data_IF_677088715194
#
_entry.id   IF_677088715194
#
_cell.length_a   1.000
_cell.length_b   1.000
_cell.length_c   1.000
_cell.angle_alpha   90.00
_cell.angle_beta   90.00
_cell.angle_gamma   90.00
#
_symmetry.space_group_name_H-M   'P 1'
#
loop_
_entity.id
_entity.type
_entity.pdbx_description
1 polymer ?
#
# COMPACT_ATOMS: atom_id res chain seq x y z
N UNK A 1 14.37 8.41 59.90
CA UNK A 1 13.99 7.28 58.69
C UNK A 1 14.23 7.58 57.33
N UNK A 2 15.22 6.88 56.72
CA UNK A 2 16.01 7.36 55.76
C UNK A 2 15.81 6.73 54.52
N UNK A 3 14.34 6.75 53.74
CA UNK A 3 13.87 6.06 51.81
C UNK A 3 14.74 6.62 51.09
N UNK A 4 15.46 5.21 50.90
CA UNK A 4 16.42 5.07 50.25
C UNK A 4 15.74 5.28 48.48
N UNK A 5 15.97 6.49 47.78
CA UNK A 5 15.86 6.90 46.24
C UNK A 5 15.92 5.77 45.31
N UNK A 6 17.66 5.08 45.62
CA UNK A 6 18.65 4.79 45.41
C UNK A 6 17.87 3.16 44.18
N UNK A 7 16.86 2.33 44.49
CA UNK A 7 16.69 1.69 44.38
C UNK A 7 15.61 1.67 42.47
N UNK A 8 14.76 2.94 42.48
CA UNK A 8 13.81 3.31 41.47
C UNK A 8 14.74 2.94 40.14
N UNK A 9 15.66 4.16 40.34
CA UNK A 9 16.84 4.63 39.30
C UNK A 9 17.34 3.20 38.42
N UNK A 10 17.86 2.45 39.23
CA UNK A 10 18.54 0.89 38.51
C UNK A 10 18.12 0.27 37.81
N UNK A 11 16.60 -0.38 38.63
CA UNK A 11 15.34 -0.67 37.86
C UNK A 11 14.90 0.11 36.02
N UNK A 12 15.27 1.15 36.33
CA UNK A 12 14.95 2.08 35.16
C UNK A 12 16.40 1.46 33.94
N UNK A 13 17.20 1.78 34.55
CA UNK A 13 18.43 1.49 33.83
C UNK A 13 18.69 0.36 33.40
N UNK A 14 18.43 -1.02 34.17
CA UNK A 14 18.34 -2.20 33.59
C UNK A 14 16.92 -2.85 32.84
N UNK A 15 15.89 -1.94 32.73
CA UNK A 15 15.03 -2.12 31.58
C UNK A 15 15.55 -1.59 30.32
N UNK A 16 15.83 -0.55 30.59
CA UNK A 16 16.64 0.21 29.51
C UNK A 16 17.59 -0.77 28.71
N UNK A 17 18.28 -0.88 29.46
CA UNK A 17 19.94 -1.81 29.06
C UNK A 17 19.12 -3.39 28.51
N UNK A 18 18.18 -3.94 28.93
CA UNK A 18 17.64 -5.13 28.75
C UNK A 18 16.48 -5.27 27.25
N UNK A 19 16.38 -3.83 26.83
CA UNK A 19 15.34 -3.34 25.24
C UNK A 19 16.26 -2.85 23.99
N UNK A 20 17.67 -2.79 24.87
CA UNK A 20 18.28 -2.62 23.80
C UNK A 20 18.79 -4.17 22.20
N UNK A 21 18.25 -3.49 21.06
CA UNK A 21 17.87 -4.60 20.29
C UNK A 21 16.50 -5.10 20.24
N UNK A 22 15.29 -4.85 21.51
CA UNK A 22 13.92 -5.30 21.15
C UNK A 22 13.24 -4.54 20.20
N UNK A 23 12.32 -4.73 19.82
CA UNK A 23 11.11 -4.29 19.81
C UNK A 23 9.80 -4.68 19.95
N UNK A 24 8.93 -3.66 20.29
CA UNK A 24 7.71 -4.65 20.57
C UNK A 24 6.46 -4.45 19.31
N UNK A 25 5.84 -5.82 19.21
CA UNK A 25 4.93 -5.61 17.92
C UNK A 25 3.59 -4.74 18.39
N UNK A 26 3.31 -3.92 17.32
CA UNK A 26 2.15 -3.20 17.84
C UNK A 26 0.46 -4.07 17.85
N UNK A 27 0.76 -4.93 17.32
CA UNK A 27 -0.46 -5.57 17.34
C UNK A 27 -0.72 -6.62 18.16
N UNK A 28 -0.05 -7.53 18.54
CA UNK A 28 0.38 -8.94 19.89
C UNK A 28 0.80 -8.42 20.51
N UNK A 29 1.56 -7.26 20.61
CA UNK A 29 2.30 -6.58 22.14
C UNK A 29 3.32 -7.33 22.25
N UNK A 30 4.15 -8.25 22.02
CA UNK A 30 4.97 -8.84 22.32
C UNK A 30 6.47 -8.18 21.97
N UNK A 31 7.43 -8.48 22.49
CA UNK A 31 9.17 -8.32 22.31
C UNK A 31 9.48 -9.57 21.52
N UNK A 32 10.13 -8.90 20.31
CA UNK A 32 11.03 -9.40 19.45
C UNK A 32 11.91 -8.59 19.26
N UNK A 33 13.15 -9.45 18.29
CA UNK A 33 14.87 -8.98 18.43
C UNK A 33 14.21 -8.01 17.28
N UNK A 34 14.94 -6.58 17.12
CA UNK A 34 14.66 -5.97 16.02
C UNK A 34 14.48 -6.52 14.62
N UNK A 35 16.11 -7.67 14.37
CA UNK A 35 15.91 -8.46 12.77
C UNK A 35 14.85 -9.12 12.79
N UNK A 36 13.47 -9.22 13.72
CA UNK A 36 12.73 -10.15 13.26
C UNK A 36 11.02 -9.47 13.09
N UNK A 37 11.62 -8.24 13.41
CA UNK A 37 10.17 -7.14 13.24
C UNK A 37 10.73 -6.10 11.38
N UNK A 38 9.33 -5.52 11.30
CA UNK A 38 9.58 -4.41 10.34
C UNK A 38 8.83 -3.22 11.05
N UNK A 39 10.24 -2.07 11.25
CA UNK A 39 10.03 -0.77 11.97
C UNK A 39 9.01 -0.27 10.81
N UNK A 40 7.77 1.02 10.88
CA UNK A 40 7.86 1.70 9.87
C UNK A 40 8.08 3.14 10.18
N UNK A 41 9.73 3.87 9.07
CA UNK A 41 9.75 4.97 9.37
C UNK A 41 9.56 5.92 10.00
N UNK A 42 8.06 6.11 9.16
CA UNK A 42 7.15 6.96 9.40
C UNK A 42 6.21 7.31 10.72
N UNK A 43 6.14 6.02 11.02
CA UNK A 43 5.16 6.27 12.81
C UNK A 43 5.60 5.58 13.84
N UNK A 44 6.88 4.88 13.48
CA UNK A 44 7.54 4.02 14.31
C UNK A 44 7.02 2.75 15.12
N UNK A 45 5.75 2.13 14.47
CA UNK A 45 4.96 1.12 14.63
C UNK A 45 6.00 -0.01 14.38
N UNK A 46 5.91 -1.16 14.79
CA UNK A 46 6.97 -2.81 14.90
C UNK A 46 5.75 -3.67 14.40
N UNK A 47 5.75 -4.42 13.10
CA UNK A 47 5.17 -5.81 13.31
C UNK A 47 5.93 -6.81 12.90
N UNK A 48 5.65 -7.69 13.86
CA UNK A 48 6.32 -9.05 13.45
C UNK A 48 6.02 -9.73 12.16
N UNK A 49 6.79 -10.79 12.10
CA UNK A 49 6.25 -11.34 10.89
C UNK A 49 5.06 -12.21 10.41
N UNK A 50 4.04 -12.71 11.54
CA UNK A 50 3.57 -12.90 11.97
C UNK A 50 2.00 -12.30 11.83
N UNK A 51 2.02 -11.05 12.83
CA UNK A 51 0.95 -9.79 12.49
C UNK A 51 0.90 -8.99 11.45
N UNK A 52 2.09 -9.03 11.25
CA UNK A 52 2.21 -8.27 9.45
C UNK A 52 1.73 -9.52 8.19
N UNK A 53 2.03 -10.56 8.37
CA UNK A 53 1.31 -11.57 7.25
C UNK A 53 -0.24 -11.40 7.42
N UNK A 54 -0.94 -11.26 8.83
CA UNK A 54 -2.54 -11.95 9.22
C UNK A 54 -2.87 -9.97 8.46
N UNK A 55 -2.05 -9.47 8.71
CA UNK A 55 -2.66 -7.84 8.28
C UNK A 55 -2.61 -8.11 6.92
N UNK A 56 -2.14 -8.68 5.97
CA UNK A 56 -2.51 -8.48 4.14
C UNK A 56 -3.55 -9.37 4.76
N UNK A 57 -3.37 -10.60 4.93
CA UNK A 57 -4.45 -11.36 4.77
C UNK A 57 -5.75 -11.02 4.71
N UNK A 58 -6.13 -10.32 6.12
CA UNK A 58 -6.92 -9.36 6.32
C UNK A 58 -7.74 -8.56 5.91
N UNK A 59 -6.88 -7.34 5.05
CA UNK A 59 -7.08 -6.75 4.11
C UNK A 59 -7.54 -7.43 2.81
N UNK A 60 -6.93 -8.52 2.43
CA UNK A 60 -7.43 -9.20 1.05
C UNK A 60 -8.64 -10.02 1.06
N UNK A 61 -8.84 -10.53 2.15
CA UNK A 61 -10.49 -11.19 2.40
C UNK A 61 -11.60 -10.24 2.76
N UNK A 62 -10.66 -8.90 3.02
CA UNK A 62 -12.26 -7.78 3.65
C UNK A 62 -12.22 -7.15 1.88
N UNK A 63 -13.84 -7.14 1.56
CA UNK A 63 -14.06 -6.54 0.42
C UNK A 63 -14.33 -4.85 0.15
N UNK A 64 -14.19 -4.46 2.01
CA UNK A 64 -14.30 -2.70 1.99
C UNK A 64 -13.13 -2.34 2.26
N UNK A 65 -12.13 -2.99 2.51
CA UNK A 65 -10.65 -3.01 3.47
C UNK A 65 -10.30 -2.32 2.41
N UNK A 66 -9.15 -1.83 2.32
CA UNK A 66 -7.96 -1.20 1.85
C UNK A 66 -6.73 -1.70 1.85
N UNK A 67 -6.08 -2.09 0.19
CA UNK A 67 -5.02 -2.59 -0.25
C UNK A 67 -4.11 -1.47 -0.60
N UNK A 68 -3.32 -1.34 -0.93
CA UNK A 68 -2.69 -2.00 0.42
C UNK A 68 -2.92 -1.76 1.92
N UNK A 69 -2.74 -2.39 2.98
CA UNK A 69 -2.95 -2.33 4.32
C UNK A 69 -2.36 -0.58 4.25
N UNK A 70 -2.82 0.25 5.37
CA UNK A 70 -1.51 0.86 6.26
C UNK A 70 -1.55 1.15 7.31
N UNK A 71 -0.51 1.83 7.97
CA UNK A 71 -0.24 2.18 9.66
C UNK A 71 -0.16 3.63 9.62
N UNK A 72 -1.28 4.39 10.36
CA UNK A 72 -1.09 5.41 10.81
C UNK A 72 -1.19 6.27 9.43
N UNK A 73 -1.92 6.31 8.21
CA UNK A 73 -1.71 6.50 6.91
C UNK A 73 -0.92 6.30 6.06
N UNK A 74 0.42 5.51 6.85
CA UNK A 74 1.79 5.02 5.28
C UNK A 74 1.10 3.71 4.87
N UNK A 75 0.62 3.51 3.73
CA UNK A 75 1.02 2.64 2.73
C UNK A 75 2.11 1.53 3.21
N UNK A 76 1.81 0.07 4.03
CA UNK A 76 2.24 -1.25 3.77
C UNK A 76 2.46 -1.60 2.27
N UNK A 77 3.70 -1.19 1.68
CA UNK A 77 3.77 -1.37 0.00
C UNK A 77 4.02 -2.58 0.30
N UNK A 78 4.07 -3.70 -1.46
CA UNK A 78 5.10 -5.32 -1.44
C UNK A 78 6.99 -5.15 -1.00
N UNK A 79 7.16 -3.75 -1.45
CA UNK A 79 8.31 -3.45 -1.20
C UNK A 79 9.06 -3.45 0.26
N UNK A 80 7.86 -2.96 0.99
CA UNK A 80 8.39 -3.11 2.10
C UNK A 80 8.32 -4.35 3.04
N UNK A 81 6.71 -5.18 2.71
CA UNK A 81 6.62 -6.43 3.34
C UNK A 81 7.23 -7.89 2.72
N UNK A 82 7.67 -7.41 1.29
CA UNK A 82 8.06 -8.68 0.77
C UNK A 82 8.70 -10.03 1.11
N UNK A 83 9.80 -9.43 2.25
CA UNK A 83 10.78 -10.57 2.57
C UNK A 83 9.72 -11.31 3.52
N UNK A 84 8.90 -10.67 4.34
CA UNK A 84 7.88 -11.27 5.52
C UNK A 84 6.80 -11.78 4.74
N UNK A 85 6.37 -11.68 3.70
CA UNK A 85 5.72 -12.29 2.78
C UNK A 85 5.61 -13.82 1.69
N UNK A 86 7.00 -13.71 1.46
CA UNK A 86 7.73 -14.87 0.97
C UNK A 86 7.70 -15.82 0.98
N UNK A 87 7.07 -16.74 0.40
CA UNK A 87 6.29 -18.08 0.70
C UNK A 87 5.50 -18.34 1.71
N UNK A 88 5.08 -17.43 2.10
CA UNK A 88 3.68 -17.17 2.70
C UNK A 88 2.08 -17.57 2.19
N UNK A 89 1.93 -18.65 2.64
CA UNK A 89 0.77 -19.54 2.17
C UNK A 89 -0.29 -19.00 3.43
N UNK A 90 -1.63 -18.16 3.32
CA UNK A 90 -2.60 -18.32 4.42
C UNK A 90 -3.53 -19.72 4.19
N UNK A 91 -3.88 -19.76 5.46
CA UNK A 91 -4.51 -21.14 5.47
C UNK A 91 -5.61 -21.06 4.70
N UNK A 92 -6.23 -20.09 4.53
CA UNK A 92 -7.69 -20.13 3.63
C UNK A 92 -6.99 -20.28 1.93
N UNK A 93 -5.80 -19.99 1.38
CA UNK A 93 -5.24 -20.20 0.48
C UNK A 93 -4.46 -21.61 0.37
N UNK A 94 -4.23 -22.21 1.33
CA UNK A 94 -3.85 -23.85 1.49
C UNK A 94 -4.81 -24.71 0.14
N UNK A 95 -6.29 -24.44 0.06
CA UNK A 95 -6.68 -24.97 -0.98
C UNK A 95 -6.51 -24.20 -2.55
N UNK A 96 -5.74 -25.03 -3.38
CA UNK A 96 -5.54 -23.79 -4.61
C UNK A 96 -6.96 -23.80 -5.16
N UNK A 97 -6.94 -21.97 -5.13
CA UNK A 97 -8.09 -21.99 -6.29
C UNK A 97 -8.12 -23.15 -7.71
N UNK A 98 -9.56 -22.92 -8.80
CA UNK A 98 -9.66 -23.82 -9.49
C UNK A 98 -8.10 -24.17 -10.84
N UNK A 99 -7.43 -22.49 -10.66
CA UNK A 99 -6.19 -22.14 -11.37
C UNK A 99 -4.63 -22.98 -10.72
N UNK A 100 -4.55 -23.35 -9.70
CA UNK A 100 -3.61 -24.26 -9.45
C UNK A 100 -2.75 -23.48 -7.83
N UNK A 101 -3.08 -21.92 -7.95
CA UNK A 101 -1.68 -21.25 -7.70
C UNK A 101 -1.94 -21.11 -5.96
N UNK A 102 -0.44 -21.41 -5.78
CA UNK A 102 0.49 -21.33 -4.63
C UNK A 102 1.08 -19.83 -3.68
N UNK A 103 0.87 -19.09 -4.67
CA UNK A 103 1.82 -17.77 -4.72
C UNK A 103 0.83 -16.63 -4.51
N UNK A 104 0.61 -15.79 -2.98
CA UNK A 104 -0.05 -15.26 -2.42
C UNK A 104 0.52 -13.59 -2.89
N UNK A 105 1.69 -13.65 -3.15
CA UNK A 105 2.20 -12.19 -4.05
C UNK A 105 1.05 -12.18 -5.40
N UNK A 106 0.78 -13.12 -6.09
CA UNK A 106 0.25 -12.86 -7.76
C UNK A 106 -1.19 -12.59 -7.32
N UNK A 107 -2.03 -13.34 -5.95
CA UNK A 107 -3.39 -13.07 -5.55
C UNK A 107 -3.26 -11.78 -5.13
N UNK A 108 -2.20 -11.51 -4.39
CA UNK A 108 -2.42 -10.18 -3.56
C UNK A 108 -2.60 -8.74 -4.76
N UNK A 109 -1.66 -9.03 -6.03
CA UNK A 109 -1.48 -8.13 -6.93
C UNK A 109 -2.98 -8.13 -8.25
N UNK A 110 -3.77 -9.16 -8.07
CA UNK A 110 -4.65 -9.66 -8.48
C UNK A 110 -6.02 -8.37 -8.28
N UNK A 111 -5.76 -8.91 -6.62
CA UNK A 111 -6.95 -7.76 -6.20
C UNK A 111 -6.38 -6.71 -6.16
N UNK A 112 -5.56 -6.32 -5.62
CA UNK A 112 -4.68 -4.93 -5.41
C UNK A 112 -4.82 -4.35 -7.17
N UNK A 113 -4.97 -4.59 -8.15
CA UNK A 113 -5.73 -4.86 -10.11
C UNK A 113 -6.82 -4.26 -9.53
N UNK A 114 -7.72 -4.99 -9.23
CA UNK A 114 -9.22 -4.80 -9.40
C UNK A 114 -9.74 -3.34 -8.40
N UNK A 115 -8.69 -3.45 -7.42
CA UNK A 115 -9.46 -2.39 -6.45
C UNK A 115 -7.95 -1.12 -6.58
N UNK A 116 -7.71 -0.96 -7.65
CA UNK A 116 -7.28 -0.04 -8.19
C UNK A 116 -7.85 0.72 -9.26
N UNK A 117 -8.42 2.37 -8.97
CA UNK A 117 -9.06 2.52 -9.59
C UNK A 117 -9.00 3.16 -11.58
N UNK A 118 -7.53 3.10 -11.53
CA UNK A 118 -6.70 3.67 -12.55
C UNK A 118 -5.85 2.28 -12.63
N UNK A 119 -6.29 1.32 -13.19
CA UNK A 119 -4.91 0.14 -13.27
C UNK A 119 -3.99 0.47 -14.42
N UNK A 120 -2.88 -0.09 -14.36
CA UNK A 120 -1.72 0.32 -15.24
C UNK A 120 -0.86 -0.80 -15.73
N UNK A 121 -1.61 -2.19 -16.53
CA UNK A 121 -0.76 -2.62 -16.65
C UNK A 121 0.31 -2.67 -18.27
N UNK A 122 1.22 -3.25 -18.23
CA UNK A 122 2.15 -3.37 -19.11
C UNK A 122 1.69 -3.32 -20.38
N UNK A 123 2.14 -2.69 -21.48
CA UNK A 123 2.12 -2.57 -22.55
C UNK A 123 2.22 -3.35 -23.57
N UNK A 124 3.82 -4.12 -23.11
CA UNK A 124 4.81 -4.93 -23.99
C UNK A 124 3.97 -6.01 -23.59
N UNK A 125 3.85 -6.89 -22.31
CA UNK A 125 3.11 -7.88 -22.01
C UNK A 125 1.87 -8.06 -22.59
N UNK A 126 1.24 -6.87 -22.17
CA UNK A 126 0.01 -6.89 -23.43
C UNK A 126 -0.34 -7.57 -24.61
N UNK A 127 0.78 -6.81 -25.43
CA UNK A 127 1.01 -6.83 -27.11
C UNK A 127 1.68 -8.71 -26.99
N UNK A 128 1.75 -9.17 -25.69
CA UNK A 128 2.78 -10.74 -26.07
C UNK A 128 1.05 -11.88 -25.49
N UNK A 129 0.59 -10.83 -25.12
CA UNK A 129 -1.19 -11.94 -24.64
C UNK A 129 -0.88 -12.02 -23.20
N UNK A 130 -0.25 -11.51 -22.91
CA UNK A 130 -0.13 -11.56 -21.00
C UNK A 130 -0.24 -10.13 -20.30
N UNK A 131 -1.28 -10.42 -19.36
CA UNK A 131 -1.77 -9.25 -18.60
C UNK A 131 -0.84 -9.03 -17.24
N UNK A 132 0.25 -7.99 -17.66
CA UNK A 132 0.81 -7.80 -16.42
C UNK A 132 0.84 -6.91 -15.56
N UNK A 133 -0.17 -6.42 -14.20
CA UNK A 133 -0.27 -5.25 -13.80
C UNK A 133 1.05 -4.51 -12.99
N UNK A 134 1.23 -3.56 -13.17
CA UNK A 134 2.24 -2.61 -12.82
C UNK A 134 1.57 -1.81 -11.55
N UNK A 135 2.31 -2.31 -10.23
CA UNK A 135 1.90 -1.82 -8.93
C UNK A 135 1.53 0.04 -9.05
N UNK A 136 0.94 0.45 -8.02
CA UNK A 136 1.45 1.67 -7.96
C UNK A 136 2.44 2.17 -7.34
N UNK A 137 3.07 1.50 -6.45
CA UNK A 137 4.42 2.00 -6.09
C UNK A 137 5.91 1.66 -7.36
N UNK A 138 5.31 1.20 -8.65
CA UNK A 138 5.87 1.07 -9.70
C UNK A 138 5.97 2.19 -10.63
N UNK A 139 5.03 3.55 -10.29
CA UNK A 139 4.33 4.57 -11.13
C UNK A 139 5.44 5.40 -11.04
N UNK A 140 5.76 6.09 -12.01
CA UNK A 140 6.40 7.62 -11.62
C UNK A 140 5.63 8.58 -12.21
N UNK A 141 4.79 9.34 -11.48
CA UNK A 141 3.82 10.37 -11.96
C UNK A 141 4.71 11.39 -12.36
N UNK A 142 5.85 11.71 -12.23
CA UNK A 142 6.69 13.21 -12.67
C UNK A 142 6.62 13.28 -14.24
N UNK A 143 7.13 11.57 -14.52
CA UNK A 143 7.64 11.43 -15.85
C UNK A 143 5.86 10.76 -17.02
N UNK A 144 5.17 10.31 -16.20
CA UNK A 144 3.88 9.50 -16.81
C UNK A 144 4.29 8.22 -16.85
N UNK A 145 5.14 7.48 -16.60
CA UNK A 145 5.66 6.12 -16.93
C UNK A 145 5.64 5.67 -15.13
N UNK A 146 5.78 3.95 -16.50
CA UNK A 146 5.66 2.81 -15.48
C UNK A 146 6.56 2.04 -16.12
N UNK A 147 7.16 0.96 -15.21
CA UNK A 147 8.54 -0.18 -15.67
C UNK A 147 7.61 -1.40 -15.14
N UNK A 148 7.54 -2.18 -16.04
CA UNK A 148 7.30 -3.37 -15.91
C UNK A 148 8.66 -3.76 -15.48
N UNK A 149 8.12 -4.68 -14.03
CA UNK A 149 9.15 -5.53 -13.08
C UNK A 149 9.45 -6.75 -13.60
N UNK A 150 8.69 -7.49 -14.87
CA UNK A 150 9.05 -8.82 -15.41
C UNK A 150 9.73 -8.88 -17.06
N UNK A 151 9.39 -7.47 -17.65
CA UNK A 151 10.11 -7.55 -18.87
C UNK A 151 11.00 -6.36 -19.23
N UNK A 152 10.68 -4.93 -18.26
CA UNK A 152 11.75 -4.33 -18.20
C UNK A 152 10.76 -3.00 -19.56
N UNK A 153 9.92 -3.15 -19.75
CA UNK A 153 9.39 -2.24 -20.66
C UNK A 153 8.82 -0.78 -19.72
N UNK A 154 8.88 -0.05 -20.36
CA UNK A 154 7.87 1.57 -20.14
C UNK A 154 6.24 1.31 -20.58
N UNK A 155 5.84 1.59 -19.62
CA UNK A 155 4.24 2.34 -20.48
C UNK A 155 3.95 3.52 -19.82
N UNK A 156 3.42 4.22 -20.79
CA UNK A 156 3.07 5.37 -20.39
C UNK A 156 1.65 5.35 -19.46
N UNK A 157 1.53 6.01 -18.38
CA UNK A 157 0.40 5.75 -17.58
C UNK A 157 -0.62 6.69 -18.30
N UNK A 158 -0.34 7.43 -18.77
CA UNK A 158 -1.77 8.69 -19.37
C UNK A 158 -2.42 7.55 -20.96
N UNK A 159 -1.80 7.47 -21.71
CA UNK A 159 -2.59 6.94 -22.75
C UNK A 159 -2.53 5.23 -22.93
N UNK A 160 -1.60 4.75 -21.51
CA UNK A 160 -1.82 3.27 -20.88
C UNK A 160 -0.93 2.31 -22.59
N UNK A 161 -0.35 3.29 -23.53
CA UNK A 161 0.45 2.64 -24.98
C UNK A 161 2.23 2.14 -24.34
N UNK A 162 3.10 1.84 -24.98
CA UNK A 162 4.31 1.55 -24.80
C UNK A 162 5.22 2.48 -24.66
N UNK A 163 5.77 3.30 -23.43
CA UNK A 163 7.26 4.35 -23.56
C UNK A 163 8.62 3.82 -23.49
N UNK A 164 9.41 5.14 -23.80
CA UNK A 164 9.07 6.11 -24.20
C UNK A 164 8.47 6.24 -25.95
N UNK A 165 7.32 7.41 -25.77
CA UNK A 165 6.87 7.69 -27.14
C UNK A 165 7.90 8.24 -27.83
N UNK A 166 7.76 8.18 -29.03
CA UNK A 166 8.53 8.37 -30.30
C UNK A 166 8.13 9.68 -31.33
N UNK A 167 8.53 10.40 -31.79
CA UNK A 167 8.25 11.48 -32.60
C UNK A 167 6.86 11.48 -33.50
N UNK A 168 7.10 9.86 -34.08
CA UNK A 168 5.36 9.24 -35.40
C UNK A 168 4.72 8.39 -34.41
N UNK A 169 4.82 8.75 -32.91
CA UNK A 169 3.51 8.24 -31.92
C UNK A 169 3.46 8.90 -30.65
N UNK A 170 3.22 9.58 -30.76
CA UNK A 170 2.77 10.67 -29.60
C UNK A 170 2.35 10.50 -28.62
N UNK A 171 2.36 10.56 -27.36
CA UNK A 171 0.85 10.73 -26.44
C UNK A 171 -0.45 11.46 -27.13
N UNK A 172 -1.63 10.61 -27.18
CA UNK A 172 -2.49 11.20 -27.82
C UNK A 172 -3.10 12.21 -26.69
N UNK A 173 -2.59 12.34 -25.52
CA UNK A 173 -2.99 13.16 -24.03
C UNK A 173 -1.81 14.38 -24.50
N UNK A 174 -1.86 15.36 -24.93
CA UNK A 174 -1.55 16.62 -25.22
C UNK A 174 -1.66 17.87 -24.49
N UNK A 175 -2.68 18.22 -24.05
CA UNK A 175 -3.19 19.44 -23.02
C UNK A 175 -2.49 18.67 -21.58
N UNK A 176 -2.45 20.14 -21.27
CA UNK A 176 -1.66 19.86 -19.57
C UNK A 176 -2.62 19.37 -18.59
N UNK A 177 -3.99 20.00 -18.83
CA UNK A 177 -5.29 20.03 -17.83
C UNK A 177 -5.63 18.63 -17.82
N UNK A 178 -5.50 17.96 -19.47
CA UNK A 178 -6.17 16.46 -19.22
C UNK A 178 -5.39 15.52 -18.71
N UNK A 179 -3.82 15.76 -18.67
CA UNK A 179 -2.63 15.35 -18.24
C UNK A 179 -2.97 15.10 -16.87
N UNK A 180 -3.04 16.43 -16.11
CA UNK A 180 -3.50 16.79 -14.25
C UNK A 180 -4.62 16.10 -13.95
N UNK A 181 -5.84 15.81 -15.15
CA UNK A 181 -7.13 15.18 -14.38
C UNK A 181 -6.56 13.38 -14.32
N UNK A 182 -5.79 13.07 -15.23
CA UNK A 182 -5.91 11.61 -14.76
C UNK A 182 -4.58 11.60 -14.35
N UNK A 183 -3.83 11.90 -13.77
CA UNK A 183 -2.77 11.81 -12.83
C UNK A 183 -3.44 11.68 -11.35
N UNK A 184 -4.54 12.90 -11.30
CA UNK A 184 -5.16 13.26 -10.04
C UNK A 184 -6.42 12.28 -9.99
N UNK A 185 -6.71 11.78 -10.96
CA UNK A 185 -8.01 10.60 -10.61
C UNK A 185 -6.99 9.19 -10.19
N UNK A 186 -6.20 9.14 -10.46
CA UNK A 186 -5.00 7.67 -9.90
C UNK A 186 -4.75 8.03 -8.36
N UNK A 187 -3.89 9.51 -8.00
CA UNK A 187 -3.47 9.80 -7.20
C UNK A 187 -4.95 9.52 -6.22
N UNK A 188 -6.18 10.23 -6.20
CA UNK A 188 -7.32 10.23 -5.67
C UNK A 188 -7.65 8.80 -5.06
N UNK A 189 -7.76 7.81 -6.27
CA UNK A 189 -8.28 6.42 -5.87
C UNK A 189 -7.26 5.64 -4.91
N UNK A 190 -6.01 6.08 -5.16
CA UNK A 190 -4.50 5.40 -4.39
C UNK A 190 -4.63 6.27 -2.94
N UNK A 191 -5.42 7.28 -2.53
CA UNK A 191 -4.96 7.98 -1.39
C UNK A 191 -6.19 8.11 -0.63
N UNK A 192 -7.58 6.92 -1.29
CA UNK A 192 -8.57 6.90 -0.78
C UNK A 192 -9.39 7.89 -0.51
N UNK A 193 -9.50 8.87 -1.27
CA UNK A 193 -10.47 10.36 -1.46
C UNK A 193 -11.84 10.11 -2.65
N UNK A 194 -12.58 11.18 -2.20
CA UNK A 194 -13.59 10.92 -3.28
C UNK A 194 -14.22 12.09 -3.23
N UNK A 195 -14.83 12.11 -4.50
CA UNK A 195 -15.68 13.49 -4.90
C UNK A 195 -17.05 13.27 -4.42
N UNK A 196 -17.17 14.71 -3.60
CA UNK A 196 -18.51 14.66 -2.88
C UNK A 196 -19.59 14.53 -4.38
N UNK A 197 -20.73 14.05 -4.16
CA UNK A 197 -21.92 14.27 -5.15
C UNK A 197 -22.56 15.26 -5.18
N UNK A 198 -22.66 15.91 -3.92
CA UNK A 198 -23.40 16.93 -4.35
C UNK A 198 -22.95 18.38 -4.68
N UNK A 199 -21.71 18.64 -4.46
CA UNK A 199 -20.72 19.63 -5.03
C UNK A 199 -19.41 19.71 -5.97
N UNK A 200 -19.31 18.02 -6.02
CA UNK A 200 -17.81 17.48 -7.01
C UNK A 200 -16.93 17.83 -6.41
N UNK A 201 -16.59 19.15 -5.10
CA UNK A 201 -15.54 18.48 -4.58
C UNK A 201 -14.73 17.67 -4.24
N UNK A 202 -13.66 17.49 -4.09
CA UNK A 202 -12.84 16.09 -3.55
C UNK A 202 -12.62 16.65 -2.23
N UNK A 203 -12.73 15.18 -1.35
CA UNK A 203 -12.94 15.38 -0.15
C UNK A 203 -11.52 14.11 0.28
N UNK A 204 -11.38 14.33 1.27
CA UNK A 204 -10.05 13.67 2.01
C UNK A 204 -9.97 13.48 3.03
N UNK A 205 -9.61 12.81 3.88
CA UNK A 205 -9.48 12.87 5.92
C UNK A 205 -8.07 12.30 5.92
N UNK A 206 -7.30 13.29 7.01
CA UNK A 206 -6.15 12.32 7.11
C UNK A 206 -6.30 11.88 8.71
N UNK A 207 -6.82 12.29 9.42
CA UNK A 207 -7.20 11.10 10.87
C UNK A 207 -8.56 10.86 10.61
N UNK A 208 -9.50 9.91 12.10
CA UNK A 208 -10.31 10.23 12.41
C UNK A 208 -11.54 9.40 12.20
N UNK A 209 -13.05 9.52 11.88
CA UNK A 209 -13.97 8.77 11.37
C UNK A 209 -14.05 8.39 10.16
N UNK A 210 -13.99 7.66 9.55
CA UNK A 210 -14.77 7.72 7.77
C UNK A 210 -15.65 8.29 7.54
N UNK A 211 -16.73 8.76 7.91
CA UNK A 211 -17.33 9.50 7.65
C UNK A 211 -17.06 11.03 8.01
N UNK A 212 -17.24 12.01 7.04
CA UNK A 212 -16.73 12.96 6.82
C UNK A 212 -18.36 14.06 6.25
N UNK A 213 -18.26 15.09 6.83
CA UNK A 213 -19.22 15.78 6.22
C UNK A 213 -18.21 17.06 5.34
N UNK A 214 -19.00 16.92 3.66
CA UNK A 214 -18.48 17.75 3.09
C UNK A 214 -18.78 19.24 3.26
N UNK A 215 -17.89 20.27 2.51
CA UNK A 215 -18.56 21.70 2.89
C UNK A 215 -19.77 22.20 2.54
N UNK A 216 -20.83 21.48 1.46
CA UNK A 216 -21.84 21.59 1.45
C UNK A 216 -22.93 21.28 1.79
N UNK A 217 -22.40 20.42 2.85
CA UNK A 217 -23.63 19.86 4.02
C UNK A 217 -23.60 18.13 3.59
N UNK A 218 -22.91 17.67 2.81
CA UNK A 218 -23.56 16.30 2.29
C UNK A 218 -22.53 15.41 2.91
N UNK A 219 -23.22 13.68 3.20
CA UNK A 219 -22.15 13.14 4.40
C UNK A 219 -21.36 12.27 2.82
N UNK A 220 -20.52 12.06 3.29
CA UNK A 220 -19.02 11.33 2.62
C UNK A 220 -18.70 10.19 3.63
N UNK A 221 -18.68 9.11 2.81
CA UNK A 221 -17.49 8.15 3.62
C UNK A 221 -16.71 7.67 2.39
N UNK A 222 -15.77 7.90 3.47
CA UNK A 222 -14.40 7.54 2.99
C UNK A 222 -13.52 6.25 3.19
N UNK A 223 -12.86 5.79 1.93
CA UNK A 223 -11.53 4.69 2.47
C UNK A 223 -10.99 5.21 3.57
N UNK A 224 -10.46 4.14 3.93
CA UNK A 224 -9.24 4.26 4.73
C UNK A 224 -7.70 4.28 4.04
#
# INVERSE_FOLDING_TARGET
>A
MGFSIRRGVTNLIRRGQRLAGNARCSVCMTYFKNALVKTIPACGHSYCKTCLQKTYTRAMNDPEGILPPRCCGQELTMAFAGDFLAGYIPKELEMPDSYGHTDFRRRYLEILAERTSDPIYCAHCKSLGKQVFIPPEEINEEEDSAVCSTCFQGTCTLCKRSNPHTTSNPCPVDSDESKQEIRYQRLSGRAGWRSCEGCGMMVSRDVGCAHVVCRCGQDVWLAF
#
